data_IF_956763273834
#
_entry.id   IF_956763273834
#
_cell.length_a   1.000
_cell.length_b   1.000
_cell.length_c   1.000
_cell.angle_alpha   90.00
_cell.angle_beta   90.00
_cell.angle_gamma   90.00
#
_symmetry.space_group_name_H-M   'P 1'
#
loop_
_entity.id
_entity.type
_entity.pdbx_description
1 polymer ?
#
# COMPACT_ATOMS: atom_id res chain seq x y z
N UNK A 1 2.92 23.88 -1.79
CA UNK A 1 2.54 22.37 -2.42
C UNK A 1 2.02 21.43 -1.27
N UNK A 2 0.61 21.24 -0.99
CA UNK A 2 0.52 20.67 0.18
C UNK A 2 0.00 19.05 -0.60
N UNK A 3 0.98 18.29 -0.25
CA UNK A 3 0.71 16.48 -0.53
C UNK A 3 -0.06 16.06 0.49
N UNK A 4 -1.01 15.37 0.14
CA UNK A 4 -1.61 14.74 1.33
C UNK A 4 -1.32 13.27 1.63
N UNK A 5 -0.81 13.27 2.77
CA UNK A 5 0.16 11.76 3.36
C UNK A 5 -1.41 10.72 3.78
N UNK A 6 -1.58 9.80 3.78
CA UNK A 6 -2.22 9.26 4.54
C UNK A 6 -1.92 7.85 4.85
N UNK A 7 -1.75 7.19 6.31
CA UNK A 7 -1.29 5.69 6.40
C UNK A 7 -2.32 4.87 6.89
N UNK A 8 -2.59 3.87 6.40
CA UNK A 8 -3.27 2.14 6.71
C UNK A 8 -2.83 1.52 7.18
N UNK A 9 -3.13 0.46 8.35
CA UNK A 9 -3.40 -0.36 8.25
C UNK A 9 -3.97 -1.96 7.32
N UNK A 10 -3.70 -2.53 6.83
CA UNK A 10 -4.95 -3.34 6.15
C UNK A 10 -4.60 -4.82 6.99
N UNK A 11 -6.31 -4.93 7.73
CA UNK A 11 -6.00 -6.37 8.27
C UNK A 11 -7.17 -7.43 8.08
N UNK A 12 -6.76 -8.68 8.62
CA UNK A 12 -7.99 -9.72 8.14
C UNK A 12 -9.16 -9.85 9.05
N UNK A 13 -9.92 -10.27 9.22
CA UNK A 13 -11.74 -10.50 9.62
C UNK A 13 -11.44 -10.52 11.39
N UNK A 14 -9.72 -10.83 11.49
CA UNK A 14 -9.34 -11.18 13.20
C UNK A 14 -8.60 -9.70 13.69
N UNK A 15 -8.91 -8.82 13.01
CA UNK A 15 -7.53 -7.69 13.25
C UNK A 15 -6.33 -7.86 13.25
N UNK A 16 -5.73 -9.15 12.46
CA UNK A 16 -4.18 -9.15 12.17
C UNK A 16 -3.96 -8.67 11.43
N UNK A 17 -3.08 -8.01 12.00
CA UNK A 17 -2.68 -6.36 10.62
C UNK A 17 -1.31 -7.58 9.46
N UNK A 18 -2.10 -7.07 8.97
CA UNK A 18 -1.25 -8.27 7.34
C UNK A 18 -0.20 -7.62 6.28
N UNK A 19 -1.06 -5.81 6.38
CA UNK A 19 0.05 -4.91 5.82
C UNK A 19 0.09 -3.40 6.04
N UNK A 20 0.80 -2.81 6.37
CA UNK A 20 0.97 -1.64 6.13
C UNK A 20 1.39 -1.05 4.99
N UNK A 21 0.45 0.41 4.25
CA UNK A 21 0.24 1.17 3.45
C UNK A 21 0.31 2.55 3.65
N UNK A 22 1.47 3.55 3.20
CA UNK A 22 1.71 4.92 3.07
C UNK A 22 1.33 5.34 1.77
N UNK A 23 0.59 6.31 1.58
CA UNK A 23 0.32 6.72 0.23
C UNK A 23 0.56 8.12 0.42
N UNK A 24 1.39 9.07 -0.50
CA UNK A 24 1.33 10.44 -0.78
C UNK A 24 0.60 10.84 -2.12
N UNK A 25 -0.64 11.24 -1.76
CA UNK A 25 -1.52 12.13 -2.94
C UNK A 25 -1.24 13.12 -3.75
N UNK A 26 -1.18 13.37 -4.82
CA UNK A 26 -0.76 14.16 -5.47
C UNK A 26 -1.90 15.36 -5.88
N UNK A 27 -1.70 17.03 -5.47
CA UNK A 27 -2.72 17.88 -5.21
C UNK A 27 -3.30 18.14 -7.00
N UNK A 28 -3.51 16.61 -7.30
CA UNK A 28 -4.55 17.19 -8.87
C UNK A 28 -5.79 16.13 -8.69
N UNK A 29 -6.25 18.08 -9.11
CA UNK A 29 -7.91 18.30 -9.59
C UNK A 29 -8.57 17.10 -10.10
N UNK A 30 -8.10 16.28 -10.82
CA UNK A 30 -8.32 15.52 -12.14
C UNK A 30 -8.99 14.33 -11.47
N UNK A 31 -8.96 13.51 -10.33
CA UNK A 31 -9.89 12.62 -10.16
C UNK A 31 -9.86 12.65 -8.53
N UNK A 32 -11.35 12.73 -7.59
CA UNK A 32 -11.41 12.58 -6.11
C UNK A 32 -11.88 11.66 -5.81
N UNK A 33 -10.79 10.12 -5.85
CA UNK A 33 -10.98 9.13 -4.76
C UNK A 33 -11.53 9.54 -3.80
N UNK A 34 -12.41 8.62 -2.83
CA UNK A 34 -12.57 8.58 -1.60
C UNK A 34 -11.35 8.33 -0.69
N UNK A 35 -11.14 9.33 0.06
CA UNK A 35 -9.49 9.00 1.08
C UNK A 35 -10.02 7.92 2.38
N UNK A 36 -11.12 7.98 2.67
CA UNK A 36 -11.44 7.21 3.10
C UNK A 36 -12.34 5.32 3.03
N UNK A 37 -11.66 5.88 1.77
CA UNK A 37 -12.05 4.26 0.93
C UNK A 37 -10.76 3.42 0.86
N UNK A 38 -10.33 2.28 0.78
CA UNK A 38 -9.11 1.53 -0.28
C UNK A 38 -9.18 2.29 -1.97
N UNK A 39 -7.84 2.12 -1.60
CA UNK A 39 -7.50 3.26 -3.37
C UNK A 39 -8.08 1.79 -4.22
N UNK A 40 -7.45 0.55 -4.36
CA UNK A 40 -7.84 -0.23 -5.69
C UNK A 40 -9.44 -0.69 -5.72
N UNK A 41 -10.27 -0.27 -4.32
CA UNK A 41 -11.73 -0.44 -4.51
C UNK A 41 -12.45 0.37 -5.41
N UNK A 42 -12.19 1.86 -4.97
CA UNK A 42 -12.26 3.25 -6.19
C UNK A 42 -11.75 3.01 -7.72
N UNK A 43 -10.85 2.54 -7.60
CA UNK A 43 -10.10 2.60 -9.36
C UNK A 43 -11.10 1.23 -9.61
N UNK A 44 -11.40 0.39 -9.05
CA UNK A 44 -12.43 -0.52 -9.95
C UNK A 44 -13.54 0.08 -10.00
N UNK A 45 -14.46 0.72 -9.04
CA UNK A 45 -15.56 1.34 -9.04
C UNK A 45 -15.80 2.03 -10.00
N UNK A 46 -14.61 3.33 -10.62
CA UNK A 46 -15.03 3.75 -11.11
C UNK A 46 -14.42 3.93 -12.44
N UNK A 47 -13.91 1.99 -12.98
CA UNK A 47 -13.33 1.53 -14.05
C UNK A 47 -11.87 3.06 -14.56
N UNK A 48 -11.62 3.26 -13.46
CA UNK A 48 -10.58 3.92 -14.16
C UNK A 48 -9.03 3.13 -14.21
N UNK A 49 -8.67 3.63 -15.99
CA UNK A 49 -7.61 2.84 -16.22
C UNK A 49 -6.15 3.23 -15.35
N UNK A 50 -5.36 3.17 -15.57
CA UNK A 50 -4.07 3.80 -14.31
C UNK A 50 -2.95 2.90 -14.68
N UNK A 51 -1.71 3.39 -15.02
CA UNK A 51 -0.62 2.71 -15.51
C UNK A 51 -0.13 2.72 -13.78
N UNK A 52 1.01 1.72 -13.27
CA UNK A 52 1.76 1.45 -12.30
C UNK A 52 2.96 1.38 -12.42
N UNK A 53 4.23 2.08 -12.25
CA UNK A 53 5.36 2.32 -11.97
C UNK A 53 5.75 1.61 -10.77
N UNK A 54 6.75 0.64 -10.76
CA UNK A 54 6.87 -0.11 -9.96
C UNK A 54 8.60 0.54 -9.91
N UNK A 55 8.51 1.39 -8.51
CA UNK A 55 10.02 1.99 -8.08
C UNK A 55 11.10 1.16 -7.54
N UNK A 56 10.69 0.75 -6.79
CA UNK A 56 11.16 -0.63 -5.46
C UNK A 56 10.69 -1.87 -5.13
N UNK A 57 11.49 -2.87 -4.57
CA UNK A 57 10.85 -4.12 -3.92
C UNK A 57 12.22 -4.32 -3.25
N UNK A 58 11.92 -4.56 -1.72
CA UNK A 58 12.76 -4.50 -0.90
C UNK A 58 12.35 -5.56 0.05
N UNK A 59 13.63 -6.08 0.74
CA UNK A 59 13.32 -7.25 1.68
C UNK A 59 14.41 -6.77 2.77
N UNK A 60 13.74 -6.84 4.41
CA UNK A 60 14.77 -6.28 5.19
C UNK A 60 14.26 -6.65 6.93
N UNK A 61 15.09 -6.34 7.40
CA UNK A 61 14.60 -6.35 8.91
C UNK A 61 14.26 -5.00 9.71
N UNK A 62 12.99 -4.88 10.44
CA UNK A 62 12.69 -3.50 11.03
C UNK A 62 12.29 -3.82 12.24
N UNK A 63 12.88 -4.00 13.56
CA UNK A 63 12.50 -4.19 14.95
C UNK A 63 10.65 -3.65 14.97
N UNK A 64 10.63 -2.32 15.07
CA UNK A 64 9.39 -1.80 14.85
C UNK A 64 8.29 -1.84 13.79
N UNK A 65 8.71 -2.53 12.82
CA UNK A 65 7.76 -3.11 12.22
C UNK A 65 7.08 -4.97 12.71
N UNK A 66 8.71 -5.71 13.07
CA UNK A 66 7.86 -7.04 14.01
C UNK A 66 7.19 -6.74 14.80
N UNK A 67 7.38 -5.58 15.73
CA UNK A 67 6.55 -4.95 17.28
C UNK A 67 5.46 -4.99 16.55
N UNK A 68 5.20 -4.07 15.65
CA UNK A 68 3.83 -3.75 14.76
C UNK A 68 2.65 -4.73 14.54
N UNK A 69 3.58 -5.98 13.50
CA UNK A 69 3.13 -7.33 13.24
C UNK A 69 2.72 -8.28 14.39
N UNK A 70 3.20 -8.21 15.38
CA UNK A 70 3.49 -9.13 16.49
C UNK A 70 3.88 -10.02 15.46
N UNK A 71 4.96 -10.06 14.56
CA UNK A 71 5.70 -11.34 14.01
C UNK A 71 6.93 -11.08 13.78
N UNK A 72 7.88 -12.21 14.25
CA UNK A 72 9.87 -11.60 14.32
C UNK A 72 9.84 -12.51 12.52
N UNK A 73 10.92 -11.64 11.92
CA UNK A 73 10.96 -12.31 10.75
C UNK A 73 11.32 -10.63 9.67
N UNK A 74 12.15 -11.23 8.62
CA UNK A 74 11.94 -9.97 7.68
C UNK A 74 10.49 -9.53 6.85
N UNK A 75 10.84 -8.16 6.71
CA UNK A 75 9.46 -8.06 5.82
C UNK A 75 9.94 -8.11 4.61
N UNK A 76 8.55 -7.80 3.73
CA UNK A 76 8.67 -7.99 2.47
C UNK A 76 7.85 -6.04 2.48
N UNK A 77 8.36 -5.58 1.12
CA UNK A 77 7.83 -4.26 0.85
C UNK A 77 8.02 -3.53 -0.45
N UNK A 78 7.42 -2.91 -0.81
CA UNK A 78 7.56 -2.48 -2.31
C UNK A 78 6.70 -0.60 -2.21
N UNK A 79 7.58 -0.01 -3.07
CA UNK A 79 7.46 1.33 -3.68
C UNK A 79 7.16 1.43 -5.14
N UNK A 80 5.82 2.47 -5.53
CA UNK A 80 5.53 2.38 -6.71
C UNK A 80 4.37 3.74 -7.02
N UNK A 81 4.40 4.18 -8.02
CA UNK A 81 3.80 5.22 -8.19
C UNK A 81 2.59 4.88 -9.62
N UNK A 82 0.56 5.39 -8.78
CA UNK A 82 -0.11 5.21 -10.10
C UNK A 82 0.00 6.58 -10.58
N UNK A 83 -0.20 6.44 -11.55
CA UNK A 83 -0.49 7.54 -13.09
C UNK A 83 -1.65 7.11 -13.48
N UNK A 84 -2.62 8.24 -13.49
CA UNK A 84 -3.95 8.21 -14.17
C UNK A 84 -3.93 9.75 -15.74
N UNK A 85 -4.10 9.44 -16.83
CA UNK A 85 -3.91 10.04 -17.98
C UNK A 85 -2.19 10.96 -18.18
N UNK A 86 -1.23 9.89 -17.58
CA UNK A 86 0.27 10.34 -18.07
C UNK A 86 0.54 11.17 -16.72
N UNK A 87 -0.50 11.16 -15.66
CA UNK A 87 -0.23 12.65 -14.18
C UNK A 87 -0.34 11.41 -13.42
N UNK A 88 0.78 11.74 -12.54
CA UNK A 88 1.10 11.13 -10.80
C UNK A 88 0.09 11.62 -10.24
N UNK A 89 -1.04 10.38 -9.86
CA UNK A 89 -2.21 10.49 -9.10
C UNK A 89 -1.64 10.14 -7.01
N UNK A 90 -0.98 9.37 -7.38
CA UNK A 90 -0.46 8.88 -6.18
C UNK A 90 0.44 8.19 -5.95
N UNK A 91 1.67 8.19 -4.62
CA UNK A 91 2.73 7.06 -4.31
C UNK A 91 2.48 6.25 -3.34
N UNK A 92 2.58 5.20 -3.88
CA UNK A 92 2.67 4.05 -2.46
C UNK A 92 3.64 3.40 -2.17
N UNK A 93 3.82 3.03 -0.68
CA UNK A 93 4.73 2.73 0.02
C UNK A 93 3.90 1.10 0.60
N UNK A 94 4.09 0.20 0.14
CA UNK A 94 3.38 -1.01 1.39
C UNK A 94 4.24 -1.81 1.73
N UNK A 95 4.24 -2.33 3.14
CA UNK A 95 5.00 -3.42 3.78
C UNK A 95 4.01 -4.13 4.43
N UNK A 96 4.45 -5.69 4.13
CA UNK A 96 3.89 -7.04 4.51
C UNK A 96 4.44 -7.31 5.49
N UNK A 97 3.47 -7.98 6.09
CA UNK A 97 4.02 -8.98 7.69
C UNK A 97 4.30 -10.10 7.28
N UNK A 98 5.62 -10.65 7.72
CA UNK A 98 6.19 -12.04 7.78
C UNK A 98 5.51 -13.14 7.73
N UNK A 99 4.33 -12.94 8.44
CA UNK A 99 3.16 -13.81 8.52
C UNK A 99 2.46 -14.28 6.74
N UNK A 100 2.55 -13.26 6.14
CA UNK A 100 1.90 -13.82 4.37
C UNK A 100 3.08 -14.68 4.29
N UNK A 101 4.36 -14.82 4.11
CA UNK A 101 4.76 -15.66 3.62
C UNK A 101 4.25 -17.63 3.83
N UNK A 102 3.36 -17.63 4.92
CA UNK A 102 2.81 -18.57 5.39
C UNK A 102 1.87 -19.25 4.09
N UNK A 103 0.89 -18.26 3.37
CA UNK A 103 0.29 -18.90 2.67
C UNK A 103 0.82 -19.42 1.03
N UNK A 104 2.03 -19.37 1.07
CA UNK A 104 3.09 -19.63 0.16
C UNK A 104 3.62 -20.86 0.12
N UNK A 105 3.54 -21.29 1.63
CA UNK A 105 4.25 -22.37 2.15
C UNK A 105 3.26 -23.74 2.85
N UNK A 106 2.17 -23.45 3.04
CA UNK A 106 1.05 -24.46 2.91
C UNK A 106 0.69 -25.03 1.34
N UNK A 107 1.41 -26.09 1.42
CA UNK A 107 1.45 -27.47 0.33
C UNK A 107 0.20 -28.20 0.41
#
# INVERSE_FOLDING_TARGET
MNSKKREVWLKDYKYTKLAFAESLWSNTNFIKLPIHKPIGESIIKYKIDIYKDIHEIYYGYCKYLEDQFNCQGPVWGRKYTIYYKKQRLVTLQETFSPQITNFFTKK
#
